data_IF_785292347563
#
_entry.id   IF_785292347563
#
_cell.length_a   1.000
_cell.length_b   1.000
_cell.length_c   1.000
_cell.angle_alpha   90.00
_cell.angle_beta   90.00
_cell.angle_gamma   90.00
#
_symmetry.space_group_name_H-M   'P 1'
#
loop_
_entity.id
_entity.type
_entity.pdbx_description
1 polymer ?
#
# COMPACT_ATOMS: atom_id res chain seq x y z
N UNK A 1 -18.50 -6.85 -0.82
CA UNK A 1 -17.12 -6.57 -0.01
C UNK A 1 -16.91 -5.00 -0.76
N UNK A 2 -16.70 -4.12 0.43
CA UNK A 2 -16.85 -2.65 -0.07
C UNK A 2 -15.22 -2.42 0.19
N UNK A 3 -14.40 -1.77 -1.15
CA UNK A 3 -13.06 -1.84 -1.84
C UNK A 3 -12.42 -0.49 -1.42
N UNK A 4 -12.38 -0.24 -0.59
CA UNK A 4 -11.99 1.13 0.59
C UNK A 4 -10.75 1.40 0.08
N UNK A 5 -11.00 2.86 -0.85
CA UNK A 5 -8.89 3.27 -1.14
C UNK A 5 -8.85 4.96 -0.88
N UNK A 6 -8.01 5.19 0.08
CA UNK A 6 -7.82 6.54 0.81
C UNK A 6 -8.10 7.68 -0.72
N UNK A 7 -8.18 8.72 -0.24
CA UNK A 7 -8.40 9.94 -1.58
C UNK A 7 -6.89 10.35 -1.88
N UNK A 8 -5.72 10.34 -0.58
CA UNK A 8 -4.28 10.61 -0.26
C UNK A 8 -3.58 9.40 -1.13
N UNK A 9 -4.14 8.24 -1.13
CA UNK A 9 -3.15 6.97 -2.04
C UNK A 9 -3.64 7.63 -3.39
N UNK A 10 -4.96 7.87 -3.71
CA UNK A 10 -5.21 7.54 -5.25
C UNK A 10 -4.56 8.88 -5.66
N UNK A 11 -4.25 9.47 -4.82
CA UNK A 11 -3.75 11.08 -5.37
C UNK A 11 -2.10 10.76 -5.38
N UNK A 12 -1.32 10.43 -4.45
CA UNK A 12 -0.16 9.84 -4.96
C UNK A 12 0.24 8.74 -5.82
N UNK A 13 -1.09 8.43 -6.21
CA UNK A 13 -0.81 6.96 -7.23
C UNK A 13 -0.96 7.90 -9.02
N UNK A 14 -1.61 8.75 -8.93
CA UNK A 14 -1.80 10.07 -9.86
C UNK A 14 -0.36 10.69 -10.36
N UNK A 15 0.56 10.96 -9.31
CA UNK A 15 1.61 12.01 -9.31
C UNK A 15 2.99 11.03 -9.53
N UNK A 16 2.76 9.61 -8.45
CA UNK A 16 3.73 8.94 -9.38
C UNK A 16 3.70 8.50 -10.71
N UNK A 17 2.84 8.40 -11.24
CA UNK A 17 2.51 7.64 -12.49
C UNK A 17 3.58 8.82 -13.48
N UNK A 18 2.57 9.89 -13.25
CA UNK A 18 3.15 11.60 -14.07
C UNK A 18 4.44 11.45 -13.50
N UNK A 19 5.39 11.31 -12.74
CA UNK A 19 6.39 11.62 -12.42
C UNK A 19 7.62 10.52 -12.27
N UNK A 20 6.74 9.15 -13.41
CA UNK A 20 7.40 8.27 -13.26
C UNK A 20 8.34 7.53 -12.53
N UNK A 21 7.71 7.82 -11.36
CA UNK A 21 8.70 7.53 -9.94
C UNK A 21 7.75 5.79 -9.46
N UNK A 22 8.66 4.97 -9.15
CA UNK A 22 8.25 3.82 -9.11
C UNK A 22 8.06 3.46 -7.23
N UNK A 23 8.26 4.11 -6.74
CA UNK A 23 8.52 4.20 -5.17
C UNK A 23 7.52 4.78 -4.02
N UNK A 24 6.28 4.19 -3.60
CA UNK A 24 5.41 4.72 -2.58
C UNK A 24 5.48 4.20 -0.98
N UNK A 25 5.32 5.41 -0.49
CA UNK A 25 5.66 5.70 1.05
C UNK A 25 3.79 5.59 1.57
N UNK A 26 3.07 4.75 1.92
CA UNK A 26 2.05 4.81 2.73
C UNK A 26 1.93 4.52 4.24
N UNK A 27 1.10 5.26 4.95
CA UNK A 27 0.91 5.09 6.13
C UNK A 27 -0.75 4.71 6.44
N UNK A 28 -1.23 4.51 5.63
CA UNK A 28 -3.11 4.57 5.72
C UNK A 28 -2.58 2.94 5.66
N UNK A 29 -2.93 1.85 6.57
CA UNK A 29 -2.96 0.54 6.93
C UNK A 29 -4.50 0.31 5.98
N UNK A 30 -5.49 0.33 6.42
CA UNK A 30 -6.99 0.56 6.34
C UNK A 30 -7.21 0.06 4.42
N UNK A 31 -6.59 0.76 3.88
CA UNK A 31 -6.62 0.69 2.34
C UNK A 31 -6.32 -0.59 1.72
N UNK A 32 -7.75 -0.85 0.66
CA UNK A 32 -7.58 -2.13 0.49
C UNK A 32 -7.02 -2.23 -1.24
N UNK A 33 -6.09 -3.63 -0.88
CA UNK A 33 -5.22 -3.55 -1.90
C UNK A 33 -6.00 -4.06 -3.55
N UNK A 34 -5.26 -2.97 -4.19
CA UNK A 34 -6.12 -3.19 -5.87
C UNK A 34 -4.71 -3.19 -6.63
N UNK A 35 -5.03 -3.50 -7.78
CA UNK A 35 -4.33 -3.99 -8.93
C UNK A 35 -3.36 -2.76 -9.73
N UNK A 36 -3.57 -1.65 -9.39
CA UNK A 36 -3.30 -0.27 -9.33
C UNK A 36 -1.94 -0.25 -8.86
N UNK A 37 -1.56 -0.64 -7.58
CA UNK A 37 -0.63 -0.84 -6.91
C UNK A 37 0.43 -1.85 -7.37
N UNK A 38 0.16 -2.81 -8.03
CA UNK A 38 1.25 -4.01 -8.78
C UNK A 38 2.60 -3.45 -8.95
N UNK A 39 2.25 -2.08 -10.01
CA UNK A 39 3.57 -1.88 -10.50
C UNK A 39 4.32 -1.60 -9.73
N UNK A 40 3.99 -1.17 -8.71
CA UNK A 40 4.70 -0.18 -7.37
C UNK A 40 5.58 -0.96 -6.73
N UNK A 41 6.62 -0.03 -6.06
CA UNK A 41 7.86 -0.89 -5.26
C UNK A 41 7.24 -0.09 -4.05
N UNK A 42 6.10 -0.53 -2.78
CA UNK A 42 5.50 -0.14 -1.67
C UNK A 42 5.90 -0.46 -0.68
N UNK A 43 5.96 0.79 0.30
CA UNK A 43 6.90 0.89 1.51
C UNK A 43 5.30 1.53 2.64
N UNK A 44 4.88 0.13 3.31
CA UNK A 44 4.29 0.35 4.73
C UNK A 44 4.66 0.30 5.93
N UNK A 45 4.30 1.87 6.42
CA UNK A 45 4.55 1.83 7.72
C UNK A 45 4.16 1.11 8.76
N UNK A 46 4.69 0.43 9.69
CA UNK A 46 4.15 -0.54 10.22
C UNK A 46 4.08 0.30 11.50
N UNK A 47 4.26 1.47 12.26
CA UNK A 47 4.55 1.99 13.54
C UNK A 47 5.93 2.29 14.02
N UNK A 48 6.91 2.00 14.05
CA UNK A 48 8.23 2.60 14.00
C UNK A 48 8.60 2.47 12.42
N UNK A 49 8.95 1.83 11.83
CA UNK A 49 9.72 1.66 10.42
C UNK A 49 8.66 2.04 8.88
N UNK A 50 8.89 1.91 8.10
CA UNK A 50 8.39 1.85 6.35
C UNK A 50 8.97 0.15 6.33
N UNK A 51 8.36 -0.46 5.93
CA UNK A 51 8.57 -1.64 5.03
C UNK A 51 8.46 -1.85 4.18
N UNK A 52 9.31 -2.92 2.82
CA UNK A 52 8.91 -3.03 1.99
C UNK A 52 7.90 -4.37 1.55
N UNK A 53 6.64 -3.61 0.86
CA UNK A 53 5.50 -4.84 1.01
C UNK A 53 5.73 -5.31 -0.16
N UNK A 54 5.76 -6.43 -0.17
CA UNK A 54 5.64 -7.56 -1.20
C UNK A 54 4.57 -7.93 -1.83
N UNK A 55 3.80 -7.13 -2.55
CA UNK A 55 2.68 -7.09 -3.23
C UNK A 55 2.67 -8.52 -3.77
N UNK A 56 1.12 -9.13 -4.05
CA UNK A 56 1.08 -10.17 -4.94
C UNK A 56 -0.56 -10.42 -5.27
N UNK A 57 -1.17 -10.92 -6.07
CA UNK A 57 -2.33 -10.79 -6.49
C UNK A 57 -2.91 -11.94 -5.32
N UNK A 58 -2.82 -12.86 -4.75
CA UNK A 58 -3.18 -13.58 -3.32
C UNK A 58 -3.62 -12.56 -2.30
N UNK A 59 -3.39 -11.60 -2.13
CA UNK A 59 -3.49 -10.47 -1.24
C UNK A 59 -4.56 -9.39 -2.11
N UNK A 60 -4.74 -9.51 -2.87
CA UNK A 60 -5.73 -8.71 -4.18
C UNK A 60 -7.21 -8.64 -3.33
N UNK A 61 -7.67 -6.81 -3.03
CA UNK A 61 -9.02 -7.30 -2.34
C UNK A 61 -8.78 -7.53 -0.66
N UNK A 62 -7.65 -7.82 0.21
CA UNK A 62 -7.48 -7.72 1.60
C UNK A 62 -6.94 -6.17 1.82
N UNK A 63 -7.24 -5.96 3.18
CA UNK A 63 -6.53 -4.30 3.42
C UNK A 63 -5.15 -5.05 3.72
N UNK A 64 -4.12 -3.91 3.81
CA UNK A 64 -2.81 -3.62 4.03
C UNK A 64 -2.15 -3.94 5.35
N UNK A 65 -2.73 -3.74 5.60
CA UNK A 65 -3.10 -3.53 7.32
C UNK A 65 -2.64 -5.23 8.10
N UNK A 66 -3.47 -5.72 7.08
CA UNK A 66 -3.43 -7.40 7.57
C UNK A 66 -2.11 -8.53 7.16
N UNK A 67 -1.10 -7.88 6.28
CA UNK A 67 0.09 -8.01 5.81
C UNK A 67 1.46 -7.33 6.81
N UNK A 68 1.02 -6.68 7.85
CA UNK A 68 1.80 -5.81 8.42
C UNK A 68 2.05 -6.12 9.90
N UNK A 69 3.61 -6.75 10.20
CA UNK A 69 3.67 -7.31 11.73
C UNK A 69 3.65 -5.80 12.50
N UNK A 70 2.78 -5.54 13.28
CA UNK A 70 3.01 -4.08 14.26
C UNK A 70 3.48 -4.01 15.62
N UNK A 71 3.11 -5.67 16.10
CA UNK A 71 3.87 -6.14 17.49
C UNK A 71 4.93 -6.62 17.32
N UNK A 72 6.59 -6.41 18.08
CA UNK A 72 6.87 -7.68 17.77
C UNK A 72 6.79 -8.69 19.10
N UNK A 73 6.69 -10.02 18.68
CA UNK A 73 6.65 -11.27 19.65
C UNK A 73 7.63 -11.22 20.44
#
# INVERSE_FOLDING_TARGET
MYIFISKEILRKIKYIHLNKKKIFYIKNKSTTLNKKLKQNILYIYNGKTYILFNWNYKKLGYKMGNFINTKKF
#
